data_IF_277028501909
#
_entry.id   IF_277028501909
#
_cell.length_a   1.000
_cell.length_b   1.000
_cell.length_c   1.000
_cell.angle_alpha   90.00
_cell.angle_beta   90.00
_cell.angle_gamma   90.00
#
_symmetry.space_group_name_H-M   'P 1'
#
loop_
_entity.id
_entity.type
_entity.pdbx_description
1 polymer ?
#
# COMPACT_ATOMS: atom_id res chain seq x y z
N UNK A 1 39.42 6.60 -10.28
CA UNK A 1 38.23 7.42 -11.93
C UNK A 1 37.80 5.49 -12.63
N UNK A 2 38.47 4.69 -11.89
CA UNK A 2 37.63 2.82 -12.45
C UNK A 2 36.67 2.55 -11.91
N UNK A 3 36.38 3.01 -10.67
CA UNK A 3 35.03 2.43 -9.99
C UNK A 3 33.60 3.06 -10.61
N UNK A 4 33.35 4.21 -11.51
CA UNK A 4 32.33 4.23 -11.94
C UNK A 4 31.98 3.59 -13.00
N UNK A 5 32.86 3.34 -13.68
CA UNK A 5 32.71 2.60 -15.25
C UNK A 5 31.98 0.61 -14.80
N UNK A 6 32.71 -0.05 -13.64
CA UNK A 6 31.81 -1.40 -13.82
C UNK A 6 30.61 -1.10 -13.17
N UNK A 7 30.34 -0.51 -12.14
CA UNK A 7 29.01 -0.45 -11.78
C UNK A 7 27.67 -0.08 -12.77
N UNK A 8 28.08 1.09 -13.56
CA UNK A 8 27.18 1.47 -14.82
C UNK A 8 26.88 -0.28 -15.80
N UNK A 9 28.48 -0.91 -16.06
CA UNK A 9 27.40 -2.17 -16.53
C UNK A 9 27.02 -3.09 -16.12
N UNK A 10 26.89 -3.05 -14.74
CA UNK A 10 26.16 -3.98 -14.09
C UNK A 10 24.63 -3.84 -14.45
N UNK A 11 24.30 -2.31 -13.77
CA UNK A 11 22.93 -1.38 -13.83
C UNK A 11 22.20 -1.51 -15.40
N UNK A 12 23.35 -1.38 -16.40
CA UNK A 12 22.71 -1.95 -17.57
C UNK A 12 22.39 -3.12 -18.00
N UNK A 13 22.89 -4.29 -17.46
CA UNK A 13 23.00 -5.51 -17.77
C UNK A 13 21.76 -6.16 -17.32
N UNK A 14 21.04 -5.25 -15.56
CA UNK A 14 20.06 -5.34 -14.52
C UNK A 14 19.08 -5.62 -15.31
N UNK A 15 19.13 -4.16 -15.81
CA UNK A 15 17.61 -3.11 -16.23
C UNK A 15 16.80 -4.02 -16.73
N UNK A 16 17.35 -5.04 -18.05
CA UNK A 16 16.70 -5.20 -18.79
C UNK A 16 15.89 -7.24 -18.31
N UNK A 17 16.36 -7.60 -17.88
CA UNK A 17 16.53 -8.56 -16.54
C UNK A 17 15.13 -8.15 -15.70
N UNK A 18 15.19 -7.32 -15.04
CA UNK A 18 14.16 -6.60 -14.05
C UNK A 18 12.95 -6.54 -14.71
N UNK A 19 13.03 -5.39 -15.70
CA UNK A 19 11.84 -5.47 -16.36
C UNK A 19 11.33 -6.60 -16.65
N UNK A 20 11.78 -7.43 -17.67
CA UNK A 20 11.49 -8.51 -17.98
C UNK A 20 10.91 -9.54 -17.09
N UNK A 21 11.45 -9.73 -16.07
CA UNK A 21 10.62 -9.96 -14.67
C UNK A 21 9.29 -9.61 -13.90
N UNK A 22 9.56 -8.58 -14.25
CA UNK A 22 7.89 -7.64 -13.19
C UNK A 22 7.32 -7.70 -14.57
N UNK A 23 7.90 -7.39 -16.08
CA UNK A 23 6.41 -7.77 -16.61
C UNK A 23 6.10 -9.15 -16.82
N UNK A 24 7.05 -9.78 -16.74
CA UNK A 24 6.34 -11.54 -16.74
C UNK A 24 5.07 -11.70 -15.10
N UNK A 25 6.16 -11.34 -13.83
CA UNK A 25 5.11 -11.31 -12.90
C UNK A 25 3.31 -10.02 -13.28
N UNK A 26 3.84 -9.50 -14.05
CA UNK A 26 2.36 -8.97 -14.08
C UNK A 26 1.46 -9.25 -15.03
N UNK A 27 1.84 -10.35 -16.45
CA UNK A 27 1.32 -10.93 -17.00
C UNK A 27 0.43 -11.83 -16.17
N UNK A 28 1.28 -13.04 -15.22
CA UNK A 28 1.05 -13.69 -14.69
C UNK A 28 -0.03 -13.65 -13.51
N UNK A 29 -0.35 -12.38 -13.15
CA UNK A 29 -1.39 -11.29 -12.32
C UNK A 29 -2.49 -11.24 -12.94
N UNK A 30 -2.39 -10.95 -14.26
CA UNK A 30 -3.70 -10.39 -15.43
C UNK A 30 -4.29 -11.73 -15.46
N UNK A 31 -3.52 -12.89 -16.25
CA UNK A 31 -3.86 -14.07 -16.45
C UNK A 31 -4.67 -15.04 -14.91
N UNK A 32 -3.81 -15.33 -13.96
CA UNK A 32 -4.95 -15.76 -12.72
C UNK A 32 -5.80 -14.78 -12.79
N UNK A 33 -6.27 -13.52 -12.44
CA UNK A 33 -7.16 -12.54 -12.32
C UNK A 33 -8.11 -12.80 -13.33
N UNK A 34 -8.12 -12.48 -14.41
CA UNK A 34 -9.16 -13.34 -15.37
C UNK A 34 -9.72 -14.91 -16.08
N UNK A 35 -8.99 -15.66 -15.25
CA UNK A 35 -9.19 -17.07 -15.01
C UNK A 35 -9.88 -17.19 -13.50
N UNK A 36 -9.64 -16.28 -12.44
CA UNK A 36 -10.50 -16.18 -11.00
C UNK A 36 -12.29 -15.61 -11.35
N UNK A 37 -11.98 -14.60 -12.75
CA UNK A 37 -13.27 -14.08 -12.95
C UNK A 37 -14.83 -15.02 -12.93
N UNK A 38 -14.53 -15.83 -13.95
CA UNK A 38 -15.60 -16.87 -14.11
C UNK A 38 -15.82 -17.76 -13.07
N UNK A 39 -14.60 -18.13 -12.05
CA UNK A 39 -14.90 -18.82 -11.15
C UNK A 39 -16.00 -18.05 -9.96
N UNK A 40 -15.30 -16.57 -9.62
CA UNK A 40 -15.92 -15.73 -8.71
C UNK A 40 -17.58 -15.43 -9.30
N UNK A 41 -17.76 -15.39 -10.50
CA UNK A 41 -19.59 -15.65 -11.10
C UNK A 41 -19.91 -16.79 -10.72
N UNK A 42 -19.33 -17.52 -10.76
CA UNK A 42 -20.04 -19.44 -10.76
C UNK A 42 -20.47 -19.83 -9.23
N UNK A 43 -19.46 -18.97 -8.39
CA UNK A 43 -19.38 -19.11 -6.92
C UNK A 43 -20.31 -18.72 -6.27
N UNK A 44 -20.11 -16.95 -6.45
CA UNK A 44 -20.75 -16.04 -5.54
C UNK A 44 -21.99 -15.25 -6.72
N UNK A 45 -22.39 -15.48 -7.55
CA UNK A 45 -23.34 -14.94 -8.35
C UNK A 45 -22.51 -13.76 -8.90
N UNK A 46 -23.05 -13.14 -10.35
CA UNK A 46 -23.00 -11.75 -11.12
C UNK A 46 -23.22 -10.22 -9.77
N UNK A 47 -23.70 -10.75 -9.12
CA UNK A 47 -24.50 -9.58 -7.92
C UNK A 47 -23.09 -9.46 -7.33
N UNK A 48 -22.84 -10.52 -6.45
CA UNK A 48 -21.63 -10.50 -5.91
C UNK A 48 -20.30 -10.00 -6.27
N UNK A 49 -19.60 -10.72 -7.51
CA UNK A 49 -18.84 -10.60 -8.16
C UNK A 49 -18.97 -8.68 -7.99
N UNK A 50 -19.53 -7.98 -8.57
CA UNK A 50 -19.73 -6.53 -8.37
C UNK A 50 -19.05 -6.11 -7.43
N UNK A 51 -19.14 -6.85 -6.13
CA UNK A 51 -18.30 -6.24 -4.53
C UNK A 51 -17.32 -6.14 -4.84
N UNK A 52 -16.07 -6.75 -5.79
CA UNK A 52 -15.15 -6.98 -5.87
C UNK A 52 -13.90 -5.68 -6.32
N UNK A 53 -14.53 -5.24 -7.81
CA UNK A 53 -14.61 -3.99 -8.28
C UNK A 53 -14.38 -3.02 -7.46
N UNK A 54 -15.87 -3.16 -6.81
CA UNK A 54 -16.15 -1.84 -5.69
C UNK A 54 -15.28 -1.74 -4.65
N UNK A 55 -14.54 -2.76 -3.94
CA UNK A 55 -13.85 -2.40 -3.34
C UNK A 55 -12.86 -2.41 -3.73
N UNK A 56 -11.86 -2.74 -4.66
CA UNK A 56 -10.81 -2.24 -5.70
C UNK A 56 -10.75 -1.18 -6.02
N UNK A 57 -11.85 -0.55 -5.64
CA UNK A 57 -11.86 0.80 -6.12
C UNK A 57 -12.19 1.93 -4.97
N UNK A 58 -12.72 1.64 -3.87
CA UNK A 58 -12.69 2.74 -2.84
C UNK A 58 -10.99 2.41 -2.02
N UNK A 59 -10.40 1.07 -2.17
CA UNK A 59 -9.40 0.76 -1.85
C UNK A 59 -8.27 1.60 -2.44
N UNK A 60 -8.19 1.82 -4.08
CA UNK A 60 -7.54 2.55 -5.27
C UNK A 60 -7.21 3.96 -4.26
N UNK A 61 -8.68 4.80 -4.40
CA UNK A 61 -8.69 6.09 -3.88
C UNK A 61 -8.34 6.40 -2.18
N UNK A 62 -7.81 5.13 -1.38
CA UNK A 62 -7.43 5.27 -0.27
C UNK A 62 -5.82 5.54 -0.55
N UNK A 63 -5.51 4.13 -1.59
CA UNK A 63 -4.07 4.14 -1.64
C UNK A 63 -3.12 5.43 -1.99
N UNK A 64 -3.92 6.37 -3.22
CA UNK A 64 -3.71 7.79 -3.59
C UNK A 64 -3.32 8.47 -2.77
N UNK A 65 -3.97 8.67 -1.67
CA UNK A 65 -3.77 9.96 -0.49
C UNK A 65 -2.76 8.93 0.25
N UNK A 66 -2.43 7.35 0.83
CA UNK A 66 -1.61 7.08 1.40
C UNK A 66 -0.40 7.65 0.65
N UNK A 67 -0.09 7.28 -0.75
CA UNK A 67 1.16 7.68 -1.36
C UNK A 67 1.28 9.09 -1.51
N UNK A 68 0.39 9.75 -1.97
CA UNK A 68 0.83 11.32 -1.39
C UNK A 68 1.00 11.67 -0.37
N UNK A 69 0.78 11.47 1.38
CA UNK A 69 1.07 11.57 2.19
C UNK A 69 2.59 10.78 2.38
N UNK A 70 2.91 9.99 2.10
CA UNK A 70 4.22 9.51 1.89
C UNK A 70 5.19 10.04 1.41
N UNK A 71 4.93 10.46 0.04
CA UNK A 71 5.56 11.37 -0.67
C UNK A 71 6.10 12.50 0.32
N UNK A 72 4.70 13.39 1.00
CA UNK A 72 5.56 14.48 1.58
C UNK A 72 5.88 14.38 2.75
N UNK A 73 5.72 13.17 3.53
CA UNK A 73 6.51 13.08 4.66
C UNK A 73 8.17 12.42 3.88
N UNK A 74 7.92 12.17 3.30
CA UNK A 74 9.76 11.55 3.08
C UNK A 74 10.33 12.79 2.64
N UNK A 75 9.58 13.87 1.58
CA UNK A 75 10.08 15.15 1.50
C UNK A 75 10.59 16.15 2.69
N UNK A 76 9.52 16.29 3.46
CA UNK A 76 9.98 17.03 4.84
C UNK A 76 11.10 15.76 5.41
N UNK A 77 10.91 14.89 5.83
CA UNK A 77 11.70 14.23 6.93
C UNK A 77 13.12 14.25 6.38
N UNK A 78 13.43 14.18 5.05
CA UNK A 78 14.40 14.42 4.25
C UNK A 78 15.14 16.09 4.72
N UNK A 79 14.03 16.86 4.23
CA UNK A 79 14.92 18.45 4.47
C UNK A 79 14.83 18.54 6.25
N UNK A 80 14.24 18.04 7.12
CA UNK A 80 14.88 18.37 8.35
C UNK A 80 15.97 17.51 8.59
N UNK A 81 16.15 16.49 7.96
CA UNK A 81 17.80 15.22 8.45
C UNK A 81 18.63 16.30 7.97
N UNK A 82 18.25 17.13 6.38
CA UNK A 82 19.56 17.82 5.48
C UNK A 82 19.87 18.98 6.69
N UNK A 83 18.87 19.10 7.76
CA UNK A 83 19.57 20.71 8.60
C UNK A 83 19.87 20.01 9.48
N UNK A 84 20.31 18.72 10.13
CA UNK A 84 20.46 18.01 11.19
C UNK A 84 19.77 18.39 12.21
N UNK A 85 18.75 18.76 12.41
CA UNK A 85 17.52 19.26 13.26
C UNK A 85 16.56 17.38 13.30
N UNK A 86 17.34 16.72 14.33
CA UNK A 86 16.69 15.73 14.90
C UNK A 86 15.25 15.62 15.76
N UNK A 87 15.35 16.75 16.68
CA UNK A 87 13.87 17.50 17.17
C UNK A 87 12.74 17.56 16.18
N UNK A 88 13.48 18.10 15.33
CA UNK A 88 12.33 18.86 14.25
C UNK A 88 11.81 17.12 13.30
N UNK A 89 12.76 16.65 12.87
CA UNK A 89 12.37 15.04 12.44
C UNK A 89 11.56 14.64 12.65
N UNK A 90 12.25 14.45 14.07
CA UNK A 90 10.97 13.20 15.16
C UNK A 90 9.30 13.90 15.29
N UNK A 91 9.86 15.21 14.84
CA UNK A 91 7.94 16.03 14.97
C UNK A 91 7.45 15.62 13.73
N UNK A 92 7.95 16.07 12.47
CA UNK A 92 7.68 15.84 11.53
C UNK A 92 6.94 13.96 11.09
N UNK A 93 8.28 13.28 11.80
CA UNK A 93 7.82 11.65 11.66
C UNK A 93 6.78 10.95 12.77
N UNK A 94 6.25 11.71 14.24
CA UNK A 94 4.85 11.64 14.72
C UNK A 94 3.83 12.35 14.19
N UNK A 95 4.07 13.53 13.47
CA UNK A 95 2.82 14.03 12.87
C UNK A 95 2.79 12.94 11.27
N UNK A 96 3.28 12.66 11.03
CA UNK A 96 3.42 11.62 9.80
C UNK A 96 2.28 9.96 9.85
N UNK A 97 3.28 9.70 10.81
CA UNK A 97 2.35 8.68 11.77
C UNK A 97 1.04 8.93 11.98
N UNK A 98 0.48 10.04 13.13
CA UNK A 98 -0.63 10.05 13.21
C UNK A 98 -1.47 10.24 12.07
N UNK A 99 -0.60 11.75 11.36
CA UNK A 99 -1.64 11.61 9.76
C UNK A 99 -2.30 10.52 9.42
N UNK A 100 -1.44 9.52 8.73
CA UNK A 100 -1.61 8.08 8.20
C UNK A 100 -2.54 7.16 9.06
N UNK A 101 -2.30 7.48 10.14
CA UNK A 101 -3.33 6.43 11.28
C UNK A 101 -4.86 7.30 11.16
N UNK A 102 -4.62 8.30 10.89
CA UNK A 102 -6.01 9.29 10.86
C UNK A 102 -6.75 8.90 9.94
N UNK A 103 -6.18 9.14 8.32
CA UNK A 103 -6.69 8.68 7.21
C UNK A 103 -7.24 6.98 7.31
N UNK A 104 -6.59 6.16 7.83
CA UNK A 104 -6.58 4.85 7.73
C UNK A 104 -7.72 4.66 8.71
N UNK A 105 -8.31 5.46 10.57
CA UNK A 105 -9.33 5.30 10.79
C UNK A 105 -10.23 5.78 10.34
N UNK A 106 -10.03 7.08 9.58
CA UNK A 106 -11.42 7.68 8.74
C UNK A 106 -11.83 6.28 7.82
N UNK A 107 -11.25 5.20 7.12
CA UNK A 107 -11.84 5.13 6.12
C UNK A 107 -12.65 3.90 6.59
N UNK A 108 -12.45 3.25 7.96
CA UNK A 108 -13.10 1.68 8.81
C UNK A 108 -14.47 1.83 8.07
N UNK A 109 -15.21 3.62 8.58
CA UNK A 109 -16.77 3.54 9.13
C UNK A 109 -16.92 3.51 7.62
N UNK A 110 -16.27 4.15 6.53
CA UNK A 110 -16.51 3.89 5.06
C UNK A 110 -16.71 2.45 4.57
N UNK A 111 -15.67 1.93 4.67
CA UNK A 111 -15.86 0.29 4.46
C UNK A 111 -16.77 -0.67 5.19
N UNK A 112 -17.08 -0.25 6.16
CA UNK A 112 -18.33 -0.52 6.66
C UNK A 112 -19.80 -0.43 6.80
N UNK A 113 -19.66 1.10 5.40
CA UNK A 113 -21.20 1.71 5.10
C UNK A 113 -21.00 0.86 4.28
N UNK A 114 -19.94 0.84 3.18
CA UNK A 114 -20.12 0.02 2.26
C UNK A 114 -20.50 -1.24 2.04
N UNK A 115 -20.05 -2.14 3.24
CA UNK A 115 -20.00 -3.50 3.30
C UNK A 115 -21.66 -3.80 3.10
N UNK A 116 -22.03 -2.72 4.51
CA UNK A 116 -23.60 -2.99 5.31
C UNK A 116 -24.67 -2.88 3.53
N UNK A 117 -24.66 -1.67 3.15
CA UNK A 117 -25.03 -1.01 1.73
C UNK A 117 -25.05 -2.12 0.54
N UNK A 118 -23.87 -2.98 0.53
CA UNK A 118 -23.60 -3.60 -0.69
C UNK A 118 -24.49 -4.94 -0.78
N UNK A 119 -25.12 -5.37 0.17
CA UNK A 119 -26.38 -6.69 -0.42
C UNK A 119 -27.78 -6.13 -0.94
N UNK A 120 -27.96 -5.00 -0.42
CA UNK A 120 -29.46 -3.68 -0.85
C UNK A 120 -29.01 -3.37 -1.98
N UNK A 121 -27.61 -2.90 -2.60
CA UNK A 121 -27.51 -2.50 -4.46
C UNK A 121 -27.72 -3.65 -5.09
N UNK A 122 -26.78 -4.96 -4.87
CA UNK A 122 -26.71 -5.63 -5.45
C UNK A 122 -27.32 -6.90 -5.59
N UNK A 123 -28.86 -7.07 -5.28
CA UNK A 123 -29.53 -8.21 -5.32
C UNK A 123 -28.84 -9.63 -5.22
N UNK A 124 -28.20 -9.50 -4.41
CA UNK A 124 -27.31 -10.71 -4.33
C UNK A 124 -28.66 -11.76 -3.79
N UNK A 125 -28.12 -13.30 -4.41
CA UNK A 125 -29.33 -14.51 -3.75
C UNK A 125 -29.42 -14.66 -2.45
N UNK A 126 -30.94 -15.04 -2.28
CA UNK A 126 -30.59 -15.16 -0.59
C UNK A 126 -30.13 -16.44 0.14
N UNK A 127 -29.13 -16.59 1.02
CA UNK A 127 -28.63 -17.20 1.62
C UNK A 127 -27.23 -16.71 1.24
N UNK A 128 -26.52 -16.01 0.12
CA UNK A 128 -25.07 -15.93 0.15
C UNK A 128 -24.59 -14.13 0.45
N UNK A 129 -25.59 -13.79 0.73
CA UNK A 129 -25.46 -11.95 1.09
C UNK A 129 -24.14 -12.42 2.50
N UNK A 130 -23.94 -13.16 3.48
CA UNK A 130 -23.44 -12.64 4.67
C UNK A 130 -21.42 -13.18 3.99
N UNK A 131 -21.77 -14.07 3.11
CA UNK A 131 -20.28 -14.73 2.27
C UNK A 131 -19.68 -13.75 2.03
N UNK A 132 -20.46 -12.96 0.66
CA UNK A 132 -20.06 -11.95 -0.23
C UNK A 132 -19.78 -10.72 0.84
N UNK A 133 -20.70 -10.18 1.77
CA UNK A 133 -20.24 -9.18 3.10
C UNK A 133 -19.19 -9.89 3.73
N UNK A 134 -18.68 -11.12 4.08
CA UNK A 134 -17.46 -11.25 5.02
C UNK A 134 -16.04 -11.30 4.08
N UNK A 135 -16.11 -11.76 2.42
CA UNK A 135 -15.13 -11.34 1.62
C UNK A 135 -15.26 -10.04 1.28
N UNK A 136 -16.05 -9.17 1.26
CA UNK A 136 -15.80 -7.78 0.98
C UNK A 136 -14.80 -7.21 2.21
N UNK A 137 -15.52 -7.34 3.41
CA UNK A 137 -14.76 -7.18 4.58
C UNK A 137 -13.67 -7.49 4.82
N UNK A 138 -13.22 -8.76 4.48
CA UNK A 138 -11.59 -9.46 4.54
C UNK A 138 -10.77 -9.05 3.94
N UNK A 139 -11.23 -8.75 2.57
CA UNK A 139 -10.31 -8.28 1.51
C UNK A 139 -9.78 -6.76 1.74
N UNK A 140 -11.05 -5.71 2.21
CA UNK A 140 -11.25 -4.15 2.49
C UNK A 140 -9.53 -4.66 3.99
N UNK A 141 -10.46 -5.06 4.82
CA UNK A 141 -9.27 -4.94 6.09
C UNK A 141 -8.00 -5.84 6.13
N UNK A 142 -7.69 -6.43 5.24
CA UNK A 142 -6.39 -7.08 4.70
C UNK A 142 -5.62 -5.83 3.71
N UNK A 143 -6.28 -4.83 2.93
CA UNK A 143 -5.58 -3.66 2.33
C UNK A 143 -5.52 -2.69 2.93
N UNK A 144 -6.32 -2.60 4.33
CA UNK A 144 -5.76 -1.26 5.29
C UNK A 144 -4.78 -1.89 6.21
N UNK A 145 -5.23 -3.16 6.66
CA UNK A 145 -3.59 -3.52 7.46
C UNK A 145 -2.66 -3.54 6.90
N UNK A 146 -2.93 -4.06 5.28
CA UNK A 146 -1.19 -3.82 4.25
C UNK A 146 -0.97 -2.36 4.20
N UNK A 147 -1.26 -1.61 3.73
CA UNK A 147 -1.32 -0.20 3.92
C UNK A 147 -0.75 0.77 5.22
N UNK A 148 -1.24 0.24 6.26
CA UNK A 148 -0.58 0.64 7.59
C UNK A 148 0.66 -0.06 8.10
N UNK A 149 0.68 -0.86 7.67
CA UNK A 149 2.07 -1.94 8.06
C UNK A 149 3.30 -1.37 7.33
N UNK A 150 2.63 -1.36 5.92
CA UNK A 150 3.50 -0.70 4.54
C UNK A 150 4.36 0.80 4.90
N UNK A 151 3.54 1.50 5.23
CA UNK A 151 3.50 2.89 6.10
C UNK A 151 4.72 2.45 7.15
N UNK A 152 4.35 2.13 8.17
CA UNK A 152 5.78 1.47 9.38
C UNK A 152 6.58 0.89 8.78
N UNK A 153 7.10 0.43 7.81
CA UNK A 153 8.27 0.00 7.00
C UNK A 153 8.75 1.15 6.86
N UNK A 154 8.59 1.99 5.70
CA UNK A 154 9.13 3.29 5.12
C UNK A 154 9.13 4.07 6.46
N UNK A 155 8.75 4.03 7.26
CA UNK A 155 8.77 5.54 8.39
C UNK A 155 9.99 5.08 9.51
N UNK A 156 9.68 3.81 9.52
CA UNK A 156 11.03 2.72 10.64
C UNK A 156 12.17 2.66 9.94
N UNK A 157 12.38 2.51 8.40
CA UNK A 157 13.37 2.51 8.09
C UNK A 157 14.11 4.01 8.10
N UNK A 158 13.26 4.92 7.65
CA UNK A 158 13.96 6.45 7.52
C UNK A 158 14.62 6.61 9.10
N UNK A 159 13.57 6.06 10.17
CA UNK A 159 13.89 6.21 11.38
C UNK A 159 15.48 5.36 12.00
N UNK A 160 15.19 4.70 11.48
CA UNK A 160 16.38 3.55 11.77
C UNK A 160 17.75 3.85 11.16
N UNK A 161 17.58 4.73 9.50
CA UNK A 161 18.90 5.41 9.20
C UNK A 161 19.18 7.06 10.18
N UNK A 162 17.91 7.51 10.95
CA UNK A 162 18.32 8.44 11.82
C UNK A 162 19.20 7.87 13.21
N UNK A 163 18.71 6.93 13.46
CA UNK A 163 19.44 6.51 14.81
C UNK A 163 20.79 5.91 15.08
N UNK A 164 21.25 5.76 13.45
CA UNK A 164 22.97 5.34 12.81
C UNK A 164 23.29 6.43 12.49
N UNK A 165 22.58 7.41 12.24
CA UNK A 165 23.31 8.71 11.68
C UNK A 165 24.34 9.54 12.62
N UNK A 166 23.94 9.60 13.92
CA UNK A 166 25.11 10.09 15.02
C UNK A 166 26.25 9.65 15.17
N UNK A 167 26.01 8.58 15.70
CA UNK A 167 26.82 7.53 16.55
C UNK A 167 28.35 7.17 15.74
N UNK A 168 28.62 7.59 14.38
CA UNK A 168 29.88 7.79 13.99
C UNK A 168 30.77 8.82 14.26
N UNK A 169 30.33 9.98 14.43
CA UNK A 169 30.84 11.45 14.80
C UNK A 169 31.45 11.30 16.37
N UNK A 170 30.85 10.65 17.56
CA UNK A 170 31.32 10.81 18.64
C UNK A 170 32.85 9.79 19.20
N UNK A 171 33.59 9.09 17.84
CA UNK A 171 34.38 8.70 18.03
C UNK A 171 35.86 9.29 17.27
N UNK A 172 35.80 10.49 17.29
CA UNK A 172 37.18 11.00 16.77
C UNK A 172 37.57 12.11 17.71
#
# INVERSE_FOLDING_TARGET
MQTNTQTNRRFAAQLPKNLAANIAYFLANVVIGVLLVPYFINTLGVAAYGLIPLATSVTGYVAIVVQSLNTAVSRFLTVDLQREDYEAANKTFNTALLGLTAVILLMVPIVLAVAYFAPSIFHVPTGQETGAILLFLGVSAAFLIRSWSGNFTVQLFAYNRLDLGPVSDLSR
#
